data_IF_621623902834
#
_entry.id   IF_621623902834
#
_cell.length_a   1.000
_cell.length_b   1.000
_cell.length_c   1.000
_cell.angle_alpha   90.00
_cell.angle_beta   90.00
_cell.angle_gamma   90.00
#
_symmetry.space_group_name_H-M   'P 1'
#
loop_
_entity.id
_entity.type
_entity.pdbx_description
1 polymer ?
#
# COMPACT_ATOMS: atom_id res chain seq x y z
N UNK A 1 1.62 5.29 -24.07
CA UNK A 1 0.71 5.82 -23.96
C UNK A 1 0.55 5.70 -21.99
N UNK A 2 -0.77 6.51 -21.11
CA UNK A 2 -0.40 6.72 -20.04
C UNK A 2 -0.57 4.90 -19.69
N UNK A 3 0.09 4.99 -18.69
CA UNK A 3 -0.10 3.83 -17.61
C UNK A 3 -1.94 3.84 -17.27
N UNK A 4 -1.97 2.49 -17.57
CA UNK A 4 -3.47 2.20 -17.30
C UNK A 4 -3.68 2.25 -15.72
N UNK A 5 -5.12 2.42 -15.26
CA UNK A 5 -5.11 2.37 -13.86
C UNK A 5 -4.82 0.68 -13.14
N UNK A 6 -4.23 1.04 -11.97
CA UNK A 6 -4.08 -0.56 -11.28
C UNK A 6 -5.45 -0.43 -10.29
N UNK A 7 -5.83 -1.76 -10.74
CA UNK A 7 -7.11 -2.22 -9.74
C UNK A 7 -7.08 -3.28 -8.93
N UNK A 8 -7.22 -3.21 -7.84
CA UNK A 8 -7.60 -3.98 -6.52
C UNK A 8 -8.86 -4.47 -6.45
N UNK A 9 -8.93 -5.62 -5.98
CA UNK A 9 -10.42 -6.66 -6.19
C UNK A 9 -10.54 -7.28 -4.40
N UNK A 10 -11.41 -6.53 -3.63
CA UNK A 10 -11.41 -7.25 -2.36
C UNK A 10 -12.56 -8.01 -2.22
N UNK A 11 -13.07 -8.50 -2.24
CA UNK A 11 -14.56 -9.26 -2.14
C UNK A 11 -15.10 -8.29 -3.04
N UNK A 12 -16.41 -7.78 -2.37
CA UNK A 12 -16.96 -7.07 -3.11
C UNK A 12 -16.75 -5.38 -2.84
N UNK A 13 -15.60 -5.11 -2.78
CA UNK A 13 -14.94 -3.94 -3.01
C UNK A 13 -13.58 -3.93 -3.62
N UNK A 14 -13.50 -2.33 -4.37
CA UNK A 14 -12.10 -2.46 -5.41
C UNK A 14 -11.90 -0.96 -5.18
N UNK A 15 -10.09 -1.15 -4.94
CA UNK A 15 -9.54 -0.39 -5.16
C UNK A 15 -9.47 0.11 -6.42
N UNK A 16 -9.07 1.55 -6.52
CA UNK A 16 -8.78 1.78 -8.22
C UNK A 16 -7.46 2.60 -8.03
N UNK A 17 -5.94 2.72 -8.27
CA UNK A 17 -4.88 2.96 -7.80
C UNK A 17 -4.89 4.07 -9.79
N UNK A 18 -4.57 5.26 -10.10
CA UNK A 18 -4.53 6.07 -11.25
C UNK A 18 -3.36 7.41 -10.44
N UNK A 19 -2.99 7.36 -12.00
CA UNK A 19 -1.84 9.08 -11.87
C UNK A 19 -2.48 9.70 -11.93
N UNK A 20 -1.91 10.86 -11.05
CA UNK A 20 -2.37 12.20 -10.24
C UNK A 20 -2.82 12.80 -11.70
N UNK A 21 -1.64 13.00 -12.82
CA UNK A 21 -2.37 13.77 -13.95
C UNK A 21 -3.76 13.63 -14.72
N UNK A 22 -4.13 12.05 -14.62
CA UNK A 22 -4.86 11.57 -15.24
C UNK A 22 -6.48 12.11 -14.05
N UNK A 23 -6.06 12.18 -13.28
CA UNK A 23 -7.54 12.61 -12.15
C UNK A 23 -7.39 14.28 -12.12
N UNK A 24 -5.89 15.26 -12.17
CA UNK A 24 -6.19 15.96 -12.76
C UNK A 24 -6.96 16.81 -14.11
N UNK A 25 -6.36 15.98 -14.85
CA UNK A 25 -7.31 16.41 -16.26
C UNK A 25 -8.77 15.91 -16.06
N UNK A 26 -9.38 14.71 -15.54
CA UNK A 26 -10.49 14.17 -15.05
C UNK A 26 -11.17 15.41 -14.27
N UNK A 27 -10.74 16.18 -13.42
CA UNK A 27 -11.51 16.53 -12.56
C UNK A 27 -11.08 18.42 -12.82
N UNK A 28 -10.36 19.04 -13.94
CA UNK A 28 -9.55 20.46 -14.43
C UNK A 28 -8.99 20.94 -12.78
N UNK A 29 -8.25 20.09 -12.00
CA UNK A 29 -7.74 20.87 -10.77
C UNK A 29 -6.41 20.42 -10.79
N UNK A 30 -5.97 21.40 -10.07
CA UNK A 30 -4.01 21.02 -10.06
C UNK A 30 -3.99 20.42 -8.55
N UNK A 31 -3.36 18.65 -8.03
CA UNK A 31 -3.17 18.11 -6.60
C UNK A 31 -1.77 18.61 -6.39
N UNK A 32 -1.28 19.17 -5.14
CA UNK A 32 0.07 19.29 -5.23
C UNK A 32 0.39 17.52 -4.50
N UNK A 33 1.66 17.29 -4.67
CA UNK A 33 2.46 15.93 -4.48
C UNK A 33 2.78 15.95 -2.81
N UNK A 34 2.88 15.09 -2.47
CA UNK A 34 2.85 14.90 -0.87
C UNK A 34 4.68 15.21 -0.70
N UNK A 35 5.22 15.60 0.11
CA UNK A 35 6.35 15.35 0.56
C UNK A 35 7.13 14.26 1.38
N UNK A 36 7.63 13.58 1.02
CA UNK A 36 7.88 11.92 1.77
C UNK A 36 6.44 11.60 1.87
N UNK A 37 7.14 10.63 2.62
CA UNK A 37 6.13 9.06 3.43
C UNK A 37 4.54 10.38 4.29
N UNK A 38 3.29 10.14 3.88
CA UNK A 38 2.71 10.65 4.71
C UNK A 38 1.50 9.89 5.09
N UNK A 39 1.58 10.31 6.50
CA UNK A 39 0.74 9.40 7.20
C UNK A 39 -0.90 9.98 7.80
N UNK A 40 -1.46 10.73 6.96
CA UNK A 40 -2.58 10.91 6.91
C UNK A 40 -3.64 9.66 6.64
N UNK A 41 -3.63 9.25 5.78
CA UNK A 41 -4.10 7.54 5.18
C UNK A 41 -3.59 6.74 5.04
N UNK A 42 -3.74 5.62 5.97
CA UNK A 42 -3.35 4.50 5.59
C UNK A 42 -4.14 3.19 5.29
N UNK A 43 -3.63 2.08 4.37
CA UNK A 43 -4.81 1.39 3.73
C UNK A 43 -4.26 -0.08 4.87
N UNK A 44 -4.57 -0.98 5.29
CA UNK A 44 -4.22 -1.97 5.99
C UNK A 44 -5.25 -3.10 5.54
N UNK A 45 -4.25 -4.07 5.05
CA UNK A 45 -4.58 -5.60 4.21
C UNK A 45 -4.05 -6.77 5.59
N UNK A 46 -5.35 -7.12 5.99
CA UNK A 46 -5.20 -8.55 6.50
C UNK A 46 -4.67 -9.62 5.14
N UNK A 47 -3.35 -10.19 5.50
CA UNK A 47 -3.27 -11.52 5.20
C UNK A 47 -3.26 -12.77 5.58
N UNK A 48 -3.40 -14.13 5.34
CA UNK A 48 -3.73 -15.24 5.95
C UNK A 48 -2.80 -15.57 7.01
N UNK A 49 -1.21 -15.49 7.14
CA UNK A 49 -0.52 -16.20 7.86
C UNK A 49 0.68 -15.03 8.44
N UNK A 50 1.58 -15.44 9.20
CA UNK A 50 3.02 -14.53 9.33
C UNK A 50 3.36 -14.56 8.08
N UNK A 51 3.80 -15.90 8.02
CA UNK A 51 4.41 -15.84 6.83
C UNK A 51 4.38 -15.56 5.50
N UNK A 52 2.72 -15.12 5.51
CA UNK A 52 2.40 -14.40 4.07
C UNK A 52 2.60 -12.93 4.39
N UNK A 53 2.83 -12.46 5.17
CA UNK A 53 3.20 -10.95 6.07
C UNK A 53 4.72 -11.21 5.32
N UNK A 54 5.44 -11.86 5.48
CA UNK A 54 6.69 -11.64 4.88
C UNK A 54 7.34 -11.77 3.45
N UNK A 55 6.69 -12.58 3.05
CA UNK A 55 6.26 -13.00 1.73
C UNK A 55 5.44 -11.55 0.98
N UNK A 56 4.33 -10.94 1.49
CA UNK A 56 4.13 -9.83 0.86
C UNK A 56 4.61 -8.59 0.86
N UNK A 57 5.08 -8.42 2.20
CA UNK A 57 6.09 -7.36 2.01
C UNK A 57 7.77 -7.37 0.93
N UNK A 58 7.78 -8.68 0.88
CA UNK A 58 9.04 -8.70 0.01
C UNK A 58 8.65 -8.45 -1.91
N UNK A 59 7.38 -9.39 -1.87
CA UNK A 59 6.92 -9.08 -3.09
C UNK A 59 6.19 -7.40 -3.38
N UNK A 60 6.00 -6.83 -2.46
CA UNK A 60 5.83 -5.49 -3.02
C UNK A 60 7.18 -4.69 -3.19
N UNK A 61 8.10 -4.69 -1.84
CA UNK A 61 9.18 -4.39 -2.26
C UNK A 61 10.12 -4.53 -3.64
N UNK A 62 10.20 -5.51 -3.84
CA UNK A 62 10.40 -6.13 -5.46
C UNK A 62 9.77 -5.68 -6.78
N UNK A 63 9.01 -4.73 -6.15
CA UNK A 63 8.04 -4.20 -7.28
C UNK A 63 7.53 -2.74 -7.20
N UNK A 64 9.03 -2.18 -5.96
CA UNK A 64 8.68 -0.44 -6.59
C UNK A 64 8.58 0.21 -5.13
N UNK A 65 7.60 -1.06 -4.31
CA UNK A 65 7.55 -0.01 -2.71
C UNK A 65 9.10 0.15 -1.42
N UNK A 66 8.40 1.44 -1.58
CA UNK A 66 9.34 2.06 -0.52
C UNK A 66 9.20 0.94 0.81
N UNK A 67 10.33 0.16 1.59
CA UNK A 67 10.48 -0.48 2.78
C UNK A 67 10.22 0.47 3.44
N UNK A 68 9.58 0.65 4.84
CA UNK A 68 9.39 1.30 5.52
C UNK A 68 9.60 0.61 7.04
N UNK A 69 8.54 -0.14 7.17
CA UNK A 69 8.70 -1.32 8.87
C UNK A 69 9.09 -3.14 7.81
N UNK A 70 9.79 -3.61 8.27
CA UNK A 70 10.35 -5.01 8.12
C UNK A 70 9.30 -5.52 8.77
N UNK A 71 8.89 -6.75 8.61
CA UNK A 71 8.00 -7.78 8.92
C UNK A 71 8.59 -8.06 10.55
N UNK A 72 7.32 -7.67 11.30
CA UNK A 72 7.74 -7.74 12.75
C UNK A 72 6.75 -8.16 13.78
N UNK A 73 7.34 -9.40 14.60
CA UNK A 73 6.36 -9.69 15.35
C UNK A 73 6.04 -8.84 16.71
N UNK A 74 4.87 -8.64 16.88
CA UNK A 74 4.11 -7.72 18.23
C UNK A 74 3.98 -7.93 19.04
N UNK A 75 4.16 -7.52 20.32
CA UNK A 75 4.10 -8.70 21.32
C UNK A 75 2.38 -8.53 22.01
N UNK A 76 1.25 -8.17 20.62
CA UNK A 76 -0.25 -8.27 20.75
C UNK A 76 -0.08 -9.46 20.43
N UNK A 77 0.24 -10.48 19.26
CA UNK A 77 0.28 -11.23 18.46
C UNK A 77 -0.03 -11.10 17.43
N UNK A 78 0.17 -9.72 16.77
CA UNK A 78 -0.02 -9.28 15.83
C UNK A 78 1.84 -9.64 14.37
N UNK A 79 1.44 -9.97 12.97
CA UNK A 79 2.99 -9.89 12.60
C UNK A 79 2.72 -8.60 11.46
N UNK A 80 3.18 -7.67 11.57
CA UNK A 80 2.93 -6.68 11.06
C UNK A 80 4.22 -6.24 10.06
N UNK A 81 3.82 -5.22 8.95
CA UNK A 81 4.79 -4.63 8.40
C UNK A 81 4.30 -3.57 7.51
N UNK A 82 4.90 -2.48 7.10
CA UNK A 82 4.80 -1.55 6.34
C UNK A 82 5.36 -0.75 5.20
N UNK A 83 4.99 -0.92 4.14
CA UNK A 83 5.71 -0.20 2.80
C UNK A 83 4.97 0.90 2.49
N UNK A 84 5.22 1.86 1.73
CA UNK A 84 5.35 2.70 1.00
C UNK A 84 4.65 2.84 -0.70
N UNK A 85 3.94 3.48 -0.94
CA UNK A 85 3.72 3.42 -2.45
C UNK A 85 4.91 4.37 -2.78
N UNK A 86 5.01 4.44 -4.55
CA UNK A 86 5.24 5.78 -4.98
C UNK A 86 5.19 7.41 -4.41
N UNK A 87 4.33 7.38 -4.42
CA UNK A 87 3.36 8.94 -3.70
C UNK A 87 3.66 9.14 -2.34
N UNK A 88 3.79 8.04 -1.14
CA UNK A 88 4.32 7.73 0.12
C UNK A 88 3.17 7.68 0.83
N UNK A 89 2.05 6.96 0.19
CA UNK A 89 1.29 6.82 1.24
C UNK A 89 1.33 5.65 1.93
N UNK A 90 1.18 5.34 2.95
CA UNK A 90 1.15 4.41 3.78
C UNK A 90 0.76 2.68 4.07
N UNK A 91 1.10 1.84 3.82
CA UNK A 91 0.31 0.16 3.69
C UNK A 91 0.74 -0.48 4.61
N UNK A 92 -0.20 -0.99 5.30
CA UNK A 92 0.21 -2.03 6.15
C UNK A 92 -0.04 -3.01 6.00
N UNK A 93 0.41 -4.51 5.96
CA UNK A 93 0.53 -5.64 5.79
C UNK A 93 0.57 -6.54 6.88
N UNK A 94 -0.46 -7.00 7.41
CA UNK A 94 -0.69 -7.70 9.15
C UNK A 94 -1.15 -9.19 8.79
N UNK A 95 -1.08 -9.84 9.79
CA UNK A 95 -1.82 -11.29 10.62
C UNK A 95 -1.90 -11.14 11.83
N UNK A 96 -2.74 -11.81 12.09
CA UNK A 96 -3.09 -12.80 13.59
C UNK A 96 -2.59 -13.85 13.96
N UNK A 97 -2.22 -14.71 12.51
CA UNK A 97 -2.58 -15.79 12.87
C UNK A 97 -0.92 -16.57 12.27
N UNK A 98 -0.28 -17.33 13.25
CA UNK A 98 1.13 -17.97 13.13
C UNK A 98 1.21 -18.55 11.87
#
# INVERSE_FOLDING_TARGET
GMDPNVEMTLGASRIIMFPRVAFEQMTSREYAYPNGTNGTIELSFDVPTFADVDKEFDCAVSMGAKPIFAPTAEPWGQRTCYVADPEGNLIEISSFIE
#
